data_IF_707776367669
#
_entry.id   IF_707776367669
#
_cell.length_a   1.000
_cell.length_b   1.000
_cell.length_c   1.000
_cell.angle_alpha   90.00
_cell.angle_beta   90.00
_cell.angle_gamma   90.00
#
_symmetry.space_group_name_H-M   'P 1'
#
loop_
_entity.id
_entity.type
_entity.pdbx_description
1 polymer ?
#
# COMPACT_ATOMS: atom_id res chain seq x y z
N UNK A 1 32.04 -60.88 -27.37
CA UNK A 1 30.71 -61.71 -27.42
C UNK A 1 29.84 -61.05 -27.91
N UNK A 2 29.71 -60.81 -29.06
CA UNK A 2 28.69 -60.30 -29.41
C UNK A 2 27.09 -61.00 -29.20
N UNK A 3 26.03 -60.31 -28.52
CA UNK A 3 24.73 -61.08 -28.18
C UNK A 3 23.70 -61.06 -29.33
N UNK A 4 23.49 -62.22 -30.23
CA UNK A 4 22.72 -62.56 -30.91
C UNK A 4 21.39 -62.15 -31.07
N UNK A 5 21.00 -61.02 -30.61
CA UNK A 5 19.87 -60.06 -30.52
C UNK A 5 20.03 -58.89 -30.75
N UNK A 6 20.94 -58.14 -30.60
CA UNK A 6 21.58 -56.70 -30.77
C UNK A 6 20.96 -56.27 -32.41
N UNK A 7 20.11 -55.23 -32.62
CA UNK A 7 19.54 -54.92 -34.25
C UNK A 7 21.09 -54.12 -34.87
N UNK A 8 21.46 -54.47 -35.96
CA UNK A 8 22.54 -53.86 -36.84
C UNK A 8 22.32 -52.40 -37.35
N UNK A 9 23.23 -51.35 -36.83
CA UNK A 9 22.60 -49.93 -37.23
C UNK A 9 23.26 -50.13 -38.81
N UNK A 10 22.04 -49.48 -40.14
CA UNK A 10 22.96 -49.33 -41.11
C UNK A 10 23.57 -47.89 -40.88
N UNK A 11 24.71 -47.95 -42.27
CA UNK A 11 25.20 -46.51 -42.52
C UNK A 11 24.42 -45.68 -42.06
N UNK A 12 23.87 -45.38 -42.65
CA UNK A 12 22.66 -44.09 -43.06
C UNK A 12 22.73 -43.53 -41.52
N UNK A 13 22.18 -44.22 -40.48
CA UNK A 13 21.25 -44.05 -39.50
C UNK A 13 22.30 -43.98 -38.54
N UNK A 14 23.60 -44.23 -38.29
CA UNK A 14 24.94 -44.15 -37.70
C UNK A 14 25.69 -42.48 -38.00
N UNK A 15 25.49 -42.37 -39.49
CA UNK A 15 25.97 -40.89 -39.96
C UNK A 15 24.55 -39.21 -39.11
N UNK A 16 23.38 -40.48 -39.59
CA UNK A 16 22.25 -39.18 -38.56
C UNK A 16 22.62 -39.20 -37.08
N UNK A 17 23.12 -40.20 -36.51
CA UNK A 17 22.78 -39.95 -34.71
C UNK A 17 24.49 -39.15 -34.51
N UNK A 18 24.98 -39.20 -35.41
CA UNK A 18 26.43 -38.52 -34.98
C UNK A 18 25.94 -36.93 -35.08
N UNK A 19 25.70 -36.92 -36.15
CA UNK A 19 25.15 -34.87 -36.47
C UNK A 19 24.56 -34.42 -35.31
N UNK A 20 23.58 -34.98 -34.31
CA UNK A 20 23.11 -34.52 -33.06
C UNK A 20 23.39 -33.63 -32.20
N UNK A 21 23.06 -32.59 -31.99
CA UNK A 21 23.64 -31.51 -31.30
C UNK A 21 23.55 -31.90 -29.37
N UNK A 22 22.97 -33.03 -29.46
CA UNK A 22 22.99 -33.64 -27.88
C UNK A 22 23.98 -33.93 -27.07
N UNK A 23 25.08 -34.91 -28.23
CA UNK A 23 26.03 -35.52 -28.04
C UNK A 23 27.49 -34.00 -27.58
N UNK A 24 26.88 -32.96 -27.89
CA UNK A 24 28.00 -31.87 -27.36
C UNK A 24 27.88 -31.63 -25.96
N UNK A 25 26.25 -31.31 -25.60
CA UNK A 25 25.49 -30.76 -24.37
C UNK A 25 25.79 -32.18 -23.40
N UNK A 26 25.97 -33.68 -23.58
CA UNK A 26 26.44 -34.18 -22.97
C UNK A 26 28.03 -34.22 -22.53
N UNK A 27 29.36 -34.07 -23.44
CA UNK A 27 30.16 -33.88 -23.55
C UNK A 27 30.79 -32.04 -22.72
N UNK A 28 30.03 -31.37 -23.14
CA UNK A 28 30.22 -29.97 -22.34
C UNK A 28 29.51 -30.19 -20.70
N UNK A 29 29.11 -31.19 -19.92
CA UNK A 29 28.48 -31.23 -18.44
C UNK A 29 27.60 -30.25 -18.39
N UNK A 30 26.70 -29.85 -19.49
CA UNK A 30 25.44 -29.17 -18.86
C UNK A 30 24.13 -29.94 -19.39
N UNK A 31 23.99 -30.95 -18.49
CA UNK A 31 23.34 -31.83 -18.54
C UNK A 31 21.62 -31.53 -18.28
N UNK A 32 21.75 -30.30 -17.49
CA UNK A 32 20.66 -29.66 -17.08
C UNK A 32 20.19 -28.17 -17.86
N UNK A 33 20.49 -28.45 -19.50
CA UNK A 33 20.13 -27.53 -20.55
C UNK A 33 19.89 -28.76 -21.66
N UNK A 34 19.63 -30.11 -20.92
CA UNK A 34 18.99 -31.06 -22.28
C UNK A 34 17.63 -30.79 -22.20
N UNK A 35 16.89 -31.18 -23.22
CA UNK A 35 15.30 -30.81 -23.49
C UNK A 35 15.30 -31.79 -24.13
N UNK A 36 13.47 -32.06 -23.59
CA UNK A 36 12.82 -33.65 -23.96
C UNK A 36 12.72 -33.77 -25.77
N UNK A 37 13.07 -32.38 -26.31
CA UNK A 37 13.14 -32.47 -27.85
C UNK A 37 14.21 -33.00 -28.30
N UNK A 38 15.79 -32.80 -27.89
CA UNK A 38 16.92 -32.90 -27.94
C UNK A 38 16.92 -34.61 -27.77
N UNK A 39 16.06 -35.29 -27.08
CA UNK A 39 16.06 -36.77 -26.30
C UNK A 39 15.23 -37.46 -27.79
N UNK A 40 14.20 -37.09 -27.84
CA UNK A 40 13.25 -37.05 -29.03
C UNK A 40 13.81 -37.26 -30.44
N UNK A 41 14.35 -36.60 -30.87
CA UNK A 41 15.53 -36.48 -32.08
C UNK A 41 16.46 -37.81 -32.06
N UNK A 42 17.02 -37.87 -30.79
CA UNK A 42 17.14 -39.58 -31.00
C UNK A 42 16.56 -40.95 -30.85
N UNK A 43 15.44 -40.84 -30.59
CA UNK A 43 14.45 -41.62 -30.80
C UNK A 43 13.89 -41.99 -32.10
N UNK A 44 13.83 -40.83 -32.57
CA UNK A 44 12.81 -40.61 -34.11
C UNK A 44 14.34 -41.30 -35.20
N UNK A 45 15.19 -41.56 -34.67
CA UNK A 45 16.04 -41.88 -35.53
C UNK A 45 16.47 -43.69 -35.49
N UNK A 46 16.37 -44.19 -33.98
CA UNK A 46 16.33 -45.61 -33.34
C UNK A 46 15.30 -46.34 -33.42
N UNK A 47 13.81 -45.99 -33.58
CA UNK A 47 12.67 -46.15 -33.85
C UNK A 47 12.14 -45.76 -34.94
N UNK A 48 12.43 -46.61 -36.27
CA UNK A 48 11.81 -46.22 -37.54
C UNK A 48 10.29 -46.73 -37.39
N UNK A 49 9.76 -47.48 -36.64
CA UNK A 49 8.44 -48.05 -36.69
C UNK A 49 7.14 -46.93 -35.69
N UNK A 50 7.96 -45.89 -35.65
CA UNK A 50 6.77 -45.05 -34.32
C UNK A 50 6.52 -45.77 -33.32
N UNK A 51 6.88 -47.01 -32.71
CA UNK A 51 6.45 -47.73 -31.90
C UNK A 51 6.10 -46.47 -30.46
N UNK A 52 7.27 -45.40 -30.17
CA UNK A 52 6.93 -44.75 -29.44
C UNK A 52 8.21 -45.16 -27.72
N UNK A 53 8.86 -46.07 -28.14
CA UNK A 53 9.68 -46.48 -27.24
C UNK A 53 10.90 -47.33 -28.11
N UNK A 54 12.27 -47.46 -26.77
CA UNK A 54 12.90 -48.30 -27.77
C UNK A 54 13.14 -49.90 -26.60
N UNK A 55 13.26 -50.51 -27.18
CA UNK A 55 14.09 -51.73 -26.51
C UNK A 55 15.34 -51.87 -25.95
N UNK A 56 15.36 -52.59 -25.12
CA UNK A 56 17.10 -52.66 -24.19
C UNK A 56 17.51 -52.74 -25.01
N UNK A 57 17.68 -53.31 -26.52
CA UNK A 57 18.89 -53.93 -27.58
C UNK A 57 18.85 -52.93 -28.52
N UNK A 58 18.07 -51.97 -28.64
CA UNK A 58 17.95 -50.98 -30.00
C UNK A 58 18.45 -49.60 -29.08
N UNK A 59 18.69 -49.70 -27.97
CA UNK A 59 19.22 -48.96 -27.11
C UNK A 59 20.90 -48.81 -26.89
N UNK A 60 21.03 -50.32 -26.87
CA UNK A 60 22.14 -50.84 -26.46
C UNK A 60 23.06 -50.55 -28.02
N UNK A 61 22.75 -50.87 -29.14
CA UNK A 61 23.15 -50.19 -30.47
C UNK A 61 23.72 -48.65 -30.80
N UNK A 62 23.22 -47.79 -29.69
CA UNK A 62 23.50 -46.49 -29.63
C UNK A 62 25.45 -46.44 -29.60
N UNK A 63 25.65 -47.22 -28.79
CA UNK A 63 27.33 -48.25 -28.94
C UNK A 63 28.03 -48.52 -30.00
N UNK A 64 27.44 -48.70 -30.97
CA UNK A 64 27.98 -49.04 -31.94
C UNK A 64 28.40 -47.48 -33.18
N UNK A 65 27.69 -46.58 -32.47
CA UNK A 65 28.10 -45.15 -33.48
C UNK A 65 29.21 -44.85 -32.30
N UNK A 66 30.76 -45.34 -33.39
CA UNK A 66 31.98 -44.77 -33.80
C UNK A 66 31.86 -43.16 -33.90
N UNK A 67 32.85 -42.30 -33.14
CA UNK A 67 33.29 -41.47 -32.92
C UNK A 67 31.86 -40.03 -32.56
N UNK A 68 31.37 -40.62 -31.57
CA UNK A 68 30.25 -40.06 -29.99
C UNK A 68 31.39 -39.36 -29.32
N UNK A 69 31.55 -37.96 -28.55
CA UNK A 69 32.38 -38.13 -27.82
C UNK A 69 32.19 -38.24 -26.42
N UNK A 70 31.60 -39.17 -26.13
CA UNK A 70 30.90 -39.94 -25.00
C UNK A 70 31.33 -41.54 -24.92
N UNK A 71 31.93 -42.18 -23.55
CA UNK A 71 32.65 -43.46 -23.64
C UNK A 71 31.53 -44.38 -23.97
N UNK A 72 32.13 -45.19 -24.56
CA UNK A 72 30.95 -46.55 -24.51
C UNK A 72 31.00 -47.26 -24.43
N UNK A 73 31.32 -46.99 -22.65
CA UNK A 73 30.80 -47.78 -21.71
C UNK A 73 30.14 -46.90 -20.52
N UNK A 74 29.75 -45.27 -20.40
CA UNK A 74 29.31 -44.68 -20.24
C UNK A 74 27.57 -44.55 -21.07
N UNK A 75 27.45 -44.88 -22.27
CA UNK A 75 26.37 -44.89 -23.04
C UNK A 75 25.90 -46.80 -22.81
N UNK A 76 26.27 -47.77 -22.14
CA UNK A 76 25.95 -48.79 -22.23
C UNK A 76 25.62 -48.29 -20.45
N UNK A 77 25.81 -47.70 -18.98
CA UNK A 77 25.60 -47.41 -18.41
C UNK A 77 24.19 -46.47 -18.02
N UNK A 78 24.31 -45.51 -19.05
CA UNK A 78 23.24 -44.97 -19.13
C UNK A 78 21.93 -45.86 -19.92
N UNK A 79 21.89 -46.53 -20.65
CA UNK A 79 21.21 -47.85 -21.00
C UNK A 79 20.42 -48.16 -20.01
N UNK A 80 20.98 -48.57 -19.28
CA UNK A 80 20.88 -49.08 -17.49
C UNK A 80 20.33 -48.75 -16.80
N UNK A 81 21.03 -47.56 -16.32
CA UNK A 81 20.15 -46.39 -15.49
C UNK A 81 18.55 -46.02 -15.94
N UNK A 82 18.62 -46.02 -17.27
CA UNK A 82 16.96 -45.67 -18.24
C UNK A 82 16.02 -46.78 -17.40
N UNK A 83 16.68 -48.15 -18.04
CA UNK A 83 15.01 -48.47 -17.31
C UNK A 83 15.41 -49.43 -16.22
N UNK A 84 14.98 -48.73 -15.08
CA UNK A 84 15.18 -48.81 -14.17
C UNK A 84 13.98 -49.82 -13.50
N UNK A 85 12.84 -50.05 -14.00
CA UNK A 85 11.53 -50.39 -13.69
C UNK A 85 11.90 -51.92 -14.43
N UNK A 86 12.79 -52.20 -14.97
CA UNK A 86 12.87 -53.91 -15.86
C UNK A 86 11.63 -54.11 -16.59
N UNK A 87 11.51 -53.05 -17.41
CA UNK A 87 9.81 -53.44 -18.64
C UNK A 87 10.83 -53.73 -19.77
N UNK A 88 11.80 -53.76 -19.92
CA UNK A 88 12.60 -53.92 -21.19
C UNK A 88 12.53 -52.82 -22.39
N UNK A 89 12.16 -51.87 -22.10
CA UNK A 89 11.71 -50.98 -23.03
C UNK A 89 11.89 -49.34 -22.28
N UNK A 90 12.59 -48.95 -23.03
CA UNK A 90 13.07 -47.36 -22.39
C UNK A 90 12.19 -46.10 -23.50
N UNK A 91 11.78 -45.40 -22.41
CA UNK A 91 10.64 -44.16 -23.03
C UNK A 91 11.67 -43.14 -23.03
N UNK A 92 11.15 -42.07 -23.75
CA UNK A 92 12.17 -40.85 -24.25
C UNK A 92 12.14 -39.84 -22.86
N UNK A 93 10.66 -40.65 -21.80
CA UNK A 93 11.45 -39.41 -20.38
C UNK A 93 11.72 -39.97 -19.41
N UNK A 94 12.06 -41.45 -20.16
CA UNK A 94 12.95 -42.10 -19.24
C UNK A 94 14.49 -42.03 -18.99
N UNK A 95 14.79 -41.74 -20.56
CA UNK A 95 16.39 -41.65 -21.08
C UNK A 95 16.62 -40.10 -20.38
N UNK A 96 15.55 -39.01 -20.85
CA UNK A 96 15.66 -37.74 -20.04
C UNK A 96 16.44 -37.73 -18.95
N UNK A 97 15.69 -38.22 -17.79
CA UNK A 97 15.50 -38.46 -16.11
C UNK A 97 16.90 -39.54 -16.01
N UNK A 98 17.42 -40.51 -16.89
CA UNK A 98 18.68 -40.33 -16.70
C UNK A 98 19.53 -39.50 -16.81
N UNK A 99 19.96 -38.99 -18.19
CA UNK A 99 20.42 -38.16 -18.33
C UNK A 99 20.62 -36.73 -17.30
N UNK A 100 19.64 -36.57 -16.33
CA UNK A 100 19.31 -35.49 -15.42
C UNK A 100 19.43 -35.60 -14.27
N UNK A 101 18.97 -36.42 -14.03
CA UNK A 101 19.06 -37.20 -12.87
C UNK A 101 19.71 -38.62 -12.25
N UNK A 102 20.16 -39.18 -13.20
CA UNK A 102 20.56 -40.84 -13.25
C UNK A 102 21.67 -40.58 -12.16
N UNK A 103 21.81 -41.92 -11.77
CA UNK A 103 23.32 -42.26 -11.17
C UNK A 103 24.26 -42.38 -11.91
N UNK A 104 23.96 -42.40 -13.08
CA UNK A 104 25.34 -42.09 -14.45
C UNK A 104 25.43 -40.90 -14.49
N UNK A 105 24.95 -39.67 -14.48
CA UNK A 105 24.68 -38.49 -14.52
C UNK A 105 25.42 -37.77 -13.52
N UNK A 106 25.20 -38.40 -12.19
CA UNK A 106 26.09 -37.74 -10.96
C UNK A 106 27.21 -38.27 -10.88
N UNK A 107 27.64 -39.41 -11.56
CA UNK A 107 29.06 -40.21 -11.65
C UNK A 107 29.70 -39.46 -12.75
N UNK A 108 29.23 -39.13 -13.78
CA UNK A 108 29.97 -38.08 -14.60
C UNK A 108 30.11 -37.06 -14.43
N UNK A 109 29.41 -36.09 -13.59
CA UNK A 109 29.42 -34.66 -12.87
C UNK A 109 30.45 -35.14 -11.91
N UNK A 110 30.69 -35.92 -10.94
CA UNK A 110 31.90 -36.18 -10.50
C UNK A 110 33.32 -36.03 -10.38
N UNK A 111 33.26 -36.89 -11.99
CA UNK A 111 34.44 -37.42 -12.36
C UNK A 111 34.62 -36.24 -13.12
N UNK A 112 33.74 -35.13 -13.79
CA UNK A 112 34.04 -33.90 -15.07
C UNK A 112 34.10 -32.61 -13.74
N UNK A 113 34.13 -33.04 -12.91
CA UNK A 113 34.40 -32.02 -11.36
C UNK A 113 35.83 -32.35 -11.09
N UNK A 114 36.51 -33.09 -12.07
CA UNK A 114 37.86 -33.42 -11.61
C UNK A 114 38.65 -33.35 -10.27
N UNK A 115 39.37 -33.84 -9.09
CA UNK A 115 40.17 -33.81 -8.19
C UNK A 115 39.93 -32.95 -7.03
N UNK A 116 39.46 -34.07 -6.26
CA UNK A 116 39.54 -33.72 -4.24
C UNK A 116 39.12 -32.86 -3.97
N UNK A 117 39.28 -32.49 -2.38
CA UNK A 117 38.88 -30.98 -1.69
C UNK A 117 39.97 -29.90 -2.31
N UNK A 118 39.20 -28.97 -2.83
CA UNK A 118 39.89 -27.96 -3.24
C UNK A 118 40.77 -27.65 -1.84
N UNK A 119 42.01 -27.93 -2.10
CA UNK A 119 43.29 -27.24 -0.85
C UNK A 119 43.21 -25.75 -0.77
N UNK A 120 42.38 -25.34 0.34
CA UNK A 120 42.01 -23.98 0.70
C UNK A 120 43.70 -24.29 1.12
N UNK A 121 44.33 -23.28 0.56
CA UNK A 121 45.43 -22.60 0.93
C UNK A 121 45.41 -21.82 2.10
N UNK A 122 44.97 -21.93 3.04
CA UNK A 122 45.14 -21.45 4.46
C UNK A 122 45.77 -19.87 4.46
N UNK A 123 46.91 -19.41 3.97
CA UNK A 123 47.82 -18.50 3.73
C UNK A 123 47.70 -17.43 2.40
N UNK A 124 46.24 -18.05 1.52
CA UNK A 124 46.88 -17.10 0.51
C UNK A 124 44.97 -16.80 -0.22
N UNK A 125 44.52 -15.82 -0.10
CA UNK A 125 42.90 -15.31 -0.39
C UNK A 125 43.54 -14.41 -2.27
N UNK A 126 42.70 -14.46 -2.53
CA UNK A 126 42.44 -13.73 -4.09
C UNK A 126 42.28 -12.18 -3.25
N UNK A 127 42.92 -11.61 -3.61
CA UNK A 127 42.50 -10.02 -3.12
C UNK A 127 41.29 -9.48 -3.65
N UNK A 128 40.44 -9.65 -4.68
CA UNK A 128 39.04 -9.59 -5.01
C UNK A 128 38.45 -10.46 -3.89
N UNK A 129 38.42 -11.14 -2.95
CA UNK A 129 37.61 -11.94 -1.82
C UNK A 129 38.47 -10.88 -0.79
N UNK A 130 39.06 -10.76 -0.20
CA UNK A 130 39.46 -9.72 0.59
C UNK A 130 38.81 -8.38 -0.01
N UNK A 131 38.64 -7.86 -0.58
CA UNK A 131 38.17 -6.46 -0.56
C UNK A 131 37.02 -6.89 -0.78
N UNK A 132 36.05 -7.68 -1.12
CA UNK A 132 34.48 -7.92 -0.34
C UNK A 132 34.35 -8.00 0.57
N UNK A 133 35.31 -9.08 1.47
CA UNK A 133 35.22 -9.48 2.71
C UNK A 133 34.87 -7.97 3.62
N UNK A 134 36.67 -6.74 3.09
CA UNK A 134 36.71 -5.80 4.31
C UNK A 134 35.64 -4.67 3.74
N UNK A 135 34.72 -4.74 3.07
CA UNK A 135 33.80 -4.18 1.98
C UNK A 135 32.36 -4.46 3.07
N UNK A 136 32.38 -5.84 3.10
CA UNK A 136 31.69 -6.20 3.78
C UNK A 136 31.08 -5.80 5.76
N UNK A 137 32.67 -5.99 5.89
CA UNK A 137 32.83 -6.29 7.83
C UNK A 137 32.59 -4.53 7.13
N UNK A 138 33.15 -3.41 7.07
CA UNK A 138 32.30 -2.25 7.50
C UNK A 138 31.81 -1.48 7.35
N UNK A 139 30.88 -2.36 5.96
CA UNK A 139 29.62 -2.14 5.53
C UNK A 139 28.41 -2.67 6.82
N UNK A 140 28.57 -3.48 7.47
CA UNK A 140 27.92 -4.50 8.57
C UNK A 140 28.14 -3.22 10.22
N UNK A 141 29.56 -2.98 10.21
CA UNK A 141 30.17 -2.49 11.21
C UNK A 141 29.83 -1.16 11.46
N UNK A 142 29.73 -0.40 10.04
CA UNK A 142 28.82 0.99 9.99
C UNK A 142 27.42 0.82 10.23
N UNK A 143 26.81 -0.25 9.77
CA UNK A 143 25.58 -0.03 10.47
C UNK A 143 25.26 -0.58 11.71
N UNK A 144 25.96 -1.69 12.15
CA UNK A 144 25.95 -1.63 13.63
C UNK A 144 26.35 -0.47 14.66
N UNK A 145 27.29 0.49 14.27
CA UNK A 145 27.74 1.68 15.02
C UNK A 145 25.96 2.70 14.50
N UNK A 146 26.06 2.76 13.46
CA UNK A 146 24.29 3.75 13.35
C UNK A 146 23.15 3.35 14.12
N UNK A 147 22.97 2.53 14.32
CA UNK A 147 21.38 1.55 15.32
C UNK A 147 21.47 2.21 16.43
N UNK A 148 22.42 1.96 17.42
CA UNK A 148 22.40 3.11 18.58
C UNK A 148 21.70 4.41 18.62
N UNK A 149 22.65 4.84 17.64
CA UNK A 149 21.89 6.33 17.40
C UNK A 149 20.59 6.82 17.04
N UNK A 150 20.23 5.83 16.11
CA UNK A 150 18.89 6.40 15.67
C UNK A 150 17.58 5.45 16.46
N UNK A 151 18.16 4.68 17.35
CA UNK A 151 17.00 4.40 18.41
C UNK A 151 17.30 5.16 19.54
N UNK A 152 18.05 5.99 19.93
CA UNK A 152 18.25 6.80 21.17
C UNK A 152 17.94 7.95 20.42
N UNK A 153 17.95 8.16 19.29
CA UNK A 153 16.94 9.54 18.15
C UNK A 153 15.00 9.48 18.85
N UNK A 154 14.90 7.67 18.10
CA UNK A 154 13.37 7.53 17.61
C UNK A 154 12.69 7.71 19.40
N UNK A 155 13.46 6.84 20.22
CA UNK A 155 13.01 6.78 21.62
C UNK A 155 13.10 8.78 22.42
N UNK A 156 13.84 9.37 21.98
CA UNK A 156 13.87 10.60 21.96
C UNK A 156 12.79 11.88 21.74
N UNK A 157 12.62 11.08 20.67
CA UNK A 157 11.83 12.10 19.45
C UNK A 157 10.69 11.48 19.92
N UNK A 158 10.19 9.83 20.41
CA UNK A 158 8.59 9.88 20.79
C UNK A 158 8.43 10.25 22.47
N UNK A 159 9.72 10.23 23.07
CA UNK A 159 9.08 11.21 24.59
C UNK A 159 8.85 12.38 24.31
N UNK A 160 9.55 13.19 23.56
CA UNK A 160 9.12 14.62 23.06
C UNK A 160 7.82 14.93 22.90
N UNK A 161 7.75 13.87 21.64
CA UNK A 161 5.93 14.18 20.99
C UNK A 161 5.14 13.59 22.15
N UNK A 162 5.43 12.62 23.33
CA UNK A 162 4.31 12.37 24.34
C UNK A 162 4.13 13.02 25.19
N UNK A 163 5.51 14.32 25.32
CA UNK A 163 5.06 15.39 26.24
C UNK A 163 4.75 16.50 26.02
N UNK A 164 4.13 17.03 24.74
CA UNK A 164 4.05 17.98 23.74
C UNK A 164 2.76 17.69 23.79
N UNK A 165 2.06 16.48 22.75
CA UNK A 165 0.99 16.49 22.29
C UNK A 165 -0.17 15.28 23.56
N UNK A 166 -0.56 15.73 24.06
CA UNK A 166 -1.79 15.63 24.81
C UNK A 166 -2.81 14.55 23.75
N UNK A 167 -2.85 13.32 23.41
CA UNK A 167 -4.09 13.15 22.44
C UNK A 167 -5.08 12.53 22.99
N UNK A 168 -4.95 11.78 23.98
CA UNK A 168 -6.01 11.40 25.05
C UNK A 168 -6.78 12.43 25.56
N UNK A 169 -6.64 13.44 26.34
CA UNK A 169 -6.95 14.96 26.92
C UNK A 169 -8.44 15.52 25.08
N UNK A 170 -7.30 15.58 23.99
CA UNK A 170 -7.74 16.03 23.07
C UNK A 170 -9.05 15.40 22.47
N UNK A 171 -8.71 13.96 21.85
CA UNK A 171 -10.02 12.73 21.56
C UNK A 171 -10.58 13.62 23.33
N UNK A 172 -11.04 13.32 23.87
CA UNK A 172 -11.87 13.25 24.84
C UNK A 172 -12.80 14.16 24.85
N UNK A 173 -11.97 15.74 24.33
CA UNK A 173 -12.97 17.01 24.87
C UNK A 173 -13.74 16.81 22.88
N UNK A 174 -12.99 16.40 21.80
CA UNK A 174 -13.65 16.01 20.67
C UNK A 174 -14.60 15.26 20.58
N UNK A 175 -14.94 13.97 21.14
CA UNK A 175 -15.73 12.88 21.49
C UNK A 175 -16.86 13.98 22.11
N UNK A 176 -16.46 14.43 23.00
CA UNK A 176 -17.62 14.95 23.85
C UNK A 176 -18.50 16.34 23.37
N UNK A 177 -17.72 16.94 22.72
CA UNK A 177 -18.78 18.01 21.72
C UNK A 177 -19.33 17.56 20.78
N UNK A 178 -18.48 16.17 20.44
CA UNK A 178 -19.59 15.96 18.82
C UNK A 178 -20.81 14.83 20.21
N UNK A 179 -20.69 14.43 20.81
CA UNK A 179 -21.41 13.61 21.82
C UNK A 179 -22.83 15.00 22.26
N UNK A 180 -22.54 16.20 22.61
CA UNK A 180 -22.97 16.85 22.82
C UNK A 180 -24.07 17.43 21.58
N UNK A 181 -23.16 17.65 20.39
CA UNK A 181 -24.21 17.70 19.37
C UNK A 181 -25.08 16.64 19.01
N UNK A 182 -24.53 15.33 19.51
CA UNK A 182 -25.17 14.06 18.87
C UNK A 182 -26.62 13.35 19.34
N UNK A 183 -26.71 13.99 20.52
CA UNK A 183 -27.85 13.75 21.43
C UNK A 183 -28.90 14.17 20.83
N UNK A 184 -29.16 15.01 20.37
CA UNK A 184 -30.15 15.53 19.64
C UNK A 184 -30.43 14.95 18.26
N UNK A 185 -29.86 14.29 17.47
CA UNK A 185 -30.04 13.81 16.16
C UNK A 185 -30.83 12.52 16.67
N UNK A 186 -30.10 11.93 17.26
CA UNK A 186 -31.19 10.71 18.21
C UNK A 186 -31.97 10.75 18.17
N UNK A 187 -33.08 11.43 18.65
CA UNK A 187 -34.48 11.90 18.90
C UNK A 187 -35.08 12.57 17.62
N UNK A 188 -34.23 12.84 16.35
CA UNK A 188 -34.76 12.88 15.30
C UNK A 188 -34.47 12.04 14.29
N UNK A 189 -35.02 11.04 14.45
CA UNK A 189 -34.98 9.43 13.20
C UNK A 189 -35.31 10.08 11.80
N UNK A 190 -33.65 10.79 11.18
CA UNK A 190 -34.40 11.50 10.07
C UNK A 190 -33.12 11.50 9.81
N UNK A 191 -32.51 9.97 8.85
CA UNK A 191 -31.44 9.49 7.96
C UNK A 191 -32.39 10.25 6.86
N UNK A 192 -31.24 11.31 5.76
CA UNK A 192 -32.27 11.68 5.08
C UNK A 192 -33.08 12.69 5.02
N UNK A 193 -33.46 14.09 5.42
CA UNK A 193 -33.64 15.15 4.78
C UNK A 193 -32.75 15.81 4.34
N UNK A 194 -32.67 15.99 3.14
CA UNK A 194 -32.56 16.44 1.71
C UNK A 194 -33.17 18.01 1.91
N UNK A 195 -32.12 19.21 2.14
CA UNK A 195 -32.58 20.81 1.73
C UNK A 195 -31.97 21.42 2.71
N UNK A 196 -31.70 22.82 1.76
CA UNK A 196 -31.43 23.78 2.76
C UNK A 196 -32.20 24.54 4.29
N UNK A 197 -33.41 24.31 3.67
CA UNK A 197 -34.38 24.96 4.92
C UNK A 197 -34.30 23.91 6.21
N UNK A 198 -33.56 22.43 5.79
CA UNK A 198 -33.73 21.82 7.23
C UNK A 198 -32.35 22.23 8.19
N UNK A 199 -31.27 22.69 7.65
CA UNK A 199 -30.26 23.00 7.64
C UNK A 199 -30.09 24.87 8.51
N UNK A 200 -31.25 25.54 8.04
CA UNK A 200 -31.08 27.07 8.43
C UNK A 200 -32.57 26.50 9.92
N UNK A 201 -33.08 25.76 10.27
CA UNK A 201 -33.93 25.22 11.26
C UNK A 201 -33.28 24.63 11.81
N UNK A 202 -32.19 24.07 11.77
CA UNK A 202 -31.19 23.09 12.71
C UNK A 202 -30.24 24.08 13.15
N UNK A 203 -30.13 24.99 12.46
CA UNK A 203 -29.10 26.10 13.05
C UNK A 203 -29.74 27.19 14.24
N UNK A 204 -31.08 27.04 13.90
CA UNK A 204 -31.95 28.46 14.76
C UNK A 204 -32.30 27.76 16.43
N UNK A 205 -32.99 26.77 16.20
CA UNK A 205 -33.14 25.85 17.27
C UNK A 205 -32.48 24.74 17.53
N UNK A 206 -31.31 24.81 17.07
CA UNK A 206 -30.13 22.90 17.92
C UNK A 206 -29.29 23.99 18.01
N UNK A 207 -28.40 24.60 16.99
CA UNK A 207 -26.93 25.15 17.28
C UNK A 207 -27.05 25.68 18.11
N UNK A 208 -27.57 26.92 17.69
CA UNK A 208 -27.63 28.71 18.47
C UNK A 208 -27.92 28.72 20.04
N UNK A 209 -29.40 27.99 20.16
CA UNK A 209 -29.47 27.66 21.65
C UNK A 209 -28.83 26.82 22.24
N UNK A 210 -27.58 26.44 21.94
CA UNK A 210 -26.57 25.11 22.65
C UNK A 210 -25.25 25.71 22.99
N UNK A 211 -24.92 26.41 21.81
CA UNK A 211 -23.41 27.34 22.13
C UNK A 211 -24.00 28.40 22.40
N UNK A 212 -24.75 29.27 22.21
CA UNK A 212 -25.04 30.94 23.12
C UNK A 212 -26.19 30.86 23.67
N UNK A 213 -25.80 29.55 24.78
CA UNK A 213 -26.47 29.83 25.77
C UNK A 213 -26.77 30.73 27.02
N UNK A 214 -27.62 31.11 27.84
CA UNK A 214 -27.73 31.69 28.72
C UNK A 214 -28.41 31.96 29.37
N UNK A 215 -28.39 30.84 30.04
CA UNK A 215 -29.93 29.90 31.15
C UNK A 215 -29.22 30.03 32.84
N UNK A 216 -28.19 30.94 33.09
CA UNK A 216 -27.45 30.96 34.52
C UNK A 216 -27.60 32.27 34.60
N UNK A 217 -29.11 33.17 35.94
CA UNK A 217 -29.23 34.11 36.15
C UNK A 217 -27.83 34.91 37.15
N UNK A 218 -26.89 33.90 37.57
CA UNK A 218 -25.89 34.35 38.31
C UNK A 218 -24.04 34.50 37.36
N UNK A 219 -24.66 34.10 36.18
CA UNK A 219 -23.11 33.53 35.25
C UNK A 219 -23.63 33.70 33.90
N UNK A 220 -23.02 34.99 33.66
CA UNK A 220 -23.93 35.66 32.33
C UNK A 220 -22.59 35.59 31.19
N UNK A 221 -22.05 34.43 31.46
CA UNK A 221 -20.73 33.99 30.47
C UNK A 221 -21.72 33.54 29.25
N UNK A 222 -22.28 33.78 28.01
CA UNK A 222 -22.03 33.00 27.10
C UNK A 222 -21.12 32.29 26.42
N UNK A 223 -21.84 31.48 25.59
CA UNK A 223 -20.63 30.35 25.31
C UNK A 223 -20.00 29.29 25.76
N UNK A 224 -20.37 28.80 26.66
CA UNK A 224 -19.73 27.96 27.48
C UNK A 224 -20.68 26.26 27.08
N UNK A 225 -19.36 25.56 26.53
CA UNK A 225 -20.46 23.84 26.10
C UNK A 225 -19.40 23.32 26.59
N UNK A 226 -20.65 21.97 26.84
CA UNK A 226 -20.23 21.11 28.08
C UNK A 226 -19.32 21.24 29.01
N UNK A 227 -19.87 22.37 29.69
CA UNK A 227 -19.40 22.63 30.69
C UNK A 227 -18.00 23.64 30.79
N UNK A 228 -16.93 22.90 30.57
CA UNK A 228 -15.45 23.72 30.55
C UNK A 228 -14.54 24.30 29.38
N UNK A 229 -15.82 23.86 28.15
CA UNK A 229 -15.27 24.88 26.89
C UNK A 229 -15.64 25.86 26.52
N UNK A 230 -15.56 27.29 26.36
CA UNK A 230 -15.62 28.42 26.54
C UNK A 230 -15.04 28.80 25.00
N UNK A 231 -16.58 29.48 24.22
CA UNK A 231 -16.17 29.93 23.23
C UNK A 231 -15.19 30.79 22.93
N UNK A 232 -14.38 31.60 22.47
CA UNK A 232 -13.07 32.61 22.16
C UNK A 232 -13.97 33.36 21.00
N UNK A 233 -14.03 34.30 21.14
CA UNK A 233 -14.53 35.78 20.19
C UNK A 233 -15.80 36.07 19.65
N UNK A 234 -16.20 34.50 19.21
CA UNK A 234 -17.35 34.05 18.41
C UNK A 234 -17.34 32.65 17.82
N UNK A 235 -18.43 32.53 17.03
CA UNK A 235 -18.39 31.38 16.11
C UNK A 235 -18.63 32.45 14.64
N UNK A 236 -17.84 31.91 13.55
CA UNK A 236 -17.74 31.95 12.43
C UNK A 236 -18.65 31.32 11.06
N UNK A 237 -19.75 31.91 10.53
CA UNK A 237 -20.53 30.89 9.67
C UNK A 237 -19.81 31.67 8.65
N UNK A 238 -19.13 30.41 7.61
CA UNK A 238 -18.49 30.59 6.35
C UNK A 238 -19.47 30.03 5.41
N UNK A 239 -19.71 30.51 4.20
CA UNK A 239 -20.31 30.06 3.06
C UNK A 239 -19.74 30.37 1.72
N UNK A 240 -19.17 29.18 1.05
CA UNK A 240 -19.00 29.08 -0.57
C UNK A 240 -19.66 28.40 -1.19
N UNK A 241 -19.88 29.25 -1.80
CA UNK A 241 -21.22 29.34 -3.63
C UNK A 241 -20.69 29.85 -4.66
N UNK A 242 -21.43 29.37 -5.43
CA UNK A 242 -20.83 29.21 -6.91
C UNK A 242 -21.89 30.30 -7.50
N UNK A 243 -21.53 31.74 -8.34
CA UNK A 243 -22.35 33.16 -8.34
C UNK A 243 -23.04 32.61 -9.77
N UNK A 244 -24.23 33.26 -10.35
CA UNK A 244 -24.81 33.05 -11.29
C UNK A 244 -23.86 33.48 -13.21
N UNK A 245 -23.55 32.63 -13.26
CA UNK A 245 -22.83 32.91 -14.82
C UNK A 245 -23.27 32.41 -16.12
N UNK A 246 -22.91 33.12 -17.21
CA UNK A 246 -23.04 32.58 -18.74
C UNK A 246 -23.31 31.14 -18.62
N UNK A 247 -24.22 30.86 -19.17
CA UNK A 247 -24.83 29.59 -19.42
C UNK A 247 -23.63 28.90 -20.71
N UNK A 248 -22.92 27.94 -20.39
CA UNK A 248 -22.38 27.47 -21.90
C UNK A 248 -23.16 26.71 -23.33
N UNK A 249 -22.26 27.25 -24.34
CA UNK A 249 -23.39 27.24 -25.43
C UNK A 249 -23.65 26.17 -26.00
N UNK A 250 -23.39 24.98 -25.08
CA UNK A 250 -23.80 23.67 -25.74
C UNK A 250 -24.66 22.84 -24.77
N UNK A 251 -25.19 22.15 -25.32
CA UNK A 251 -26.67 21.06 -24.69
C UNK A 251 -27.02 21.84 -23.84
N UNK A 252 -28.91 21.20 -23.92
CA UNK A 252 -30.10 20.64 -23.44
C UNK A 252 -30.47 20.97 -21.83
N UNK A 253 -29.23 21.76 -21.34
CA UNK A 253 -29.70 22.23 -19.90
C UNK A 253 -30.48 22.89 -19.46
N UNK A 254 -31.15 23.35 -20.30
CA UNK A 254 -32.46 24.36 -19.98
C UNK A 254 -33.38 23.98 -18.48
N UNK A 255 -33.01 23.19 -17.98
CA UNK A 255 -33.33 23.07 -16.11
C UNK A 255 -32.56 23.81 -15.48
N UNK A 256 -30.96 24.27 -15.88
CA UNK A 256 -30.55 25.35 -14.98
C UNK A 256 -30.10 26.43 -15.79
N UNK A 257 -31.13 27.05 -16.53
CA UNK A 257 -31.78 28.23 -17.28
C UNK A 257 -32.44 28.90 -16.61
N UNK A 258 -31.75 29.92 -15.51
CA UNK A 258 -32.52 31.28 -15.06
C UNK A 258 -33.49 32.15 -16.71
N UNK A 259 -34.53 31.60 -16.35
CA UNK A 259 -35.50 32.40 -18.23
C UNK A 259 -35.72 34.05 -17.70
N UNK A 260 -35.69 34.73 -16.37
CA UNK A 260 -35.26 35.88 -16.23
C UNK A 260 -34.08 36.38 -16.14
N UNK A 261 -33.35 35.91 -15.72
CA UNK A 261 -31.92 36.41 -15.55
C UNK A 261 -31.32 36.33 -17.08
N UNK A 262 -31.55 35.44 -17.48
CA UNK A 262 -30.03 34.79 -18.64
C UNK A 262 -28.63 34.48 -18.32
N UNK A 263 -29.46 33.90 -17.28
CA UNK A 263 -27.77 32.88 -16.44
C UNK A 263 -27.91 31.82 -16.41
N UNK A 264 -27.03 31.10 -15.80
CA UNK A 264 -27.13 29.71 -15.50
C UNK A 264 -26.58 29.96 -13.76
N UNK A 265 -27.21 29.38 -13.01
CA UNK A 265 -27.18 28.61 -11.74
C UNK A 265 -25.50 28.05 -11.84
N UNK A 266 -25.01 28.14 -10.55
CA UNK A 266 -23.55 27.60 -10.47
C UNK A 266 -22.65 27.36 -11.44
N UNK A 267 -22.51 28.43 -12.03
CA UNK A 267 -21.47 27.99 -13.47
C UNK A 267 -20.52 29.41 -13.78
N UNK A 268 -21.08 30.81 -12.45
CA UNK A 268 -19.80 31.67 -12.62
C UNK A 268 -19.04 31.13 -11.62
N UNK A 269 -18.26 32.23 -10.88
CA UNK A 269 -17.10 32.18 -10.08
C UNK A 269 -17.40 31.81 -8.51
N UNK A 270 -16.52 30.85 -8.15
CA UNK A 270 -16.04 30.21 -6.63
C UNK A 270 -16.20 31.70 -6.05
N UNK A 271 -17.30 31.80 -5.24
CA UNK A 271 -16.71 33.04 -3.86
C UNK A 271 -17.43 32.56 -2.13
N UNK A 272 -16.75 33.21 -1.64
CA UNK A 272 -17.21 33.07 -0.39
C UNK A 272 -17.85 34.36 0.56
N UNK A 273 -18.69 33.99 1.75
CA UNK A 273 -19.01 34.78 2.73
C UNK A 273 -18.89 34.82 4.10
N UNK A 274 -18.43 35.57 4.97
CA UNK A 274 -18.55 35.06 6.37
C UNK A 274 -19.59 36.15 7.21
N UNK A 275 -20.08 35.23 8.07
CA UNK A 275 -20.78 36.02 9.61
C UNK A 275 -19.90 35.92 10.68
N UNK A 276 -19.81 36.54 10.77
CA UNK A 276 -19.16 36.31 12.55
C UNK A 276 -20.29 36.66 14.09
N UNK A 277 -21.02 35.44 14.86
CA UNK A 277 -21.54 35.58 15.83
C UNK A 277 -20.96 35.68 16.83
N UNK A 278 -20.69 37.29 17.49
CA UNK A 278 -19.56 36.91 18.49
C UNK A 278 -20.01 36.79 19.58
N UNK A 279 -19.62 36.05 20.84
CA UNK A 279 -20.34 35.55 21.85
C UNK A 279 -20.78 36.02 23.03
N UNK A 280 -20.23 37.38 23.24
CA UNK A 280 -21.07 38.10 24.02
C UNK A 280 -22.34 38.87 24.14
N UNK A 281 -23.10 38.40 22.88
CA UNK A 281 -24.39 38.95 22.21
C UNK A 281 -24.99 38.06 22.79
N UNK A 282 -26.21 39.05 23.04
CA UNK A 282 -27.86 38.11 23.63
C UNK A 282 -28.01 37.29 22.55
N UNK A 283 -28.74 35.91 23.17
CA UNK A 283 -29.04 34.81 22.29
C UNK A 283 -30.36 35.24 20.92
N UNK A 284 -30.97 36.24 21.71
CA UNK A 284 -32.50 36.94 20.47
C UNK A 284 -31.78 37.90 19.49
N UNK A 285 -30.21 38.41 20.08
CA UNK A 285 -29.80 39.58 18.71
C UNK A 285 -29.23 37.94 17.63
N UNK A 286 -28.63 36.69 17.99
CA UNK A 286 -28.20 36.13 17.07
C UNK A 286 -29.56 35.23 16.38
N UNK A 287 -30.51 34.72 17.39
CA UNK A 287 -31.70 34.14 16.63
C UNK A 287 -32.32 35.20 15.66
N UNK A 288 -32.16 36.36 15.87
CA UNK A 288 -33.15 37.55 14.74
C UNK A 288 -32.14 37.90 13.16
N UNK A 289 -30.66 37.86 13.86
CA UNK A 289 -29.95 37.34 12.81
C UNK A 289 -29.67 36.26 12.29
N UNK A 290 -30.10 34.91 12.18
CA UNK A 290 -30.28 33.94 11.95
C UNK A 290 -31.43 34.07 11.17
N UNK A 291 -32.45 34.07 11.87
CA UNK A 291 -33.82 34.40 11.07
C UNK A 291 -34.00 35.39 9.81
N UNK A 292 -33.22 36.79 10.04
CA UNK A 292 -32.46 37.09 8.53
C UNK A 292 -32.27 36.67 7.33
N UNK A 293 -31.31 35.97 8.07
CA UNK A 293 -30.52 35.19 7.07
C UNK A 293 -31.11 33.99 6.90
N UNK A 294 -32.20 33.39 6.95
CA UNK A 294 -33.17 32.67 6.53
C UNK A 294 -33.89 33.61 5.25
N UNK A 295 -34.70 34.32 6.42
CA UNK A 295 -35.60 35.07 5.00
C UNK A 295 -35.08 35.85 3.81
N UNK A 296 -33.97 35.90 3.89
CA UNK A 296 -33.33 36.79 2.48
C UNK A 296 -32.40 35.61 2.06
N UNK A 297 -32.98 33.87 2.06
CA UNK A 297 -32.12 32.94 1.45
C UNK A 297 -30.93 33.69 1.39
N UNK A 298 -29.68 33.56 2.52
CA UNK A 298 -28.52 33.88 2.33
C UNK A 298 -27.63 32.34 2.44
N UNK A 299 -28.14 31.19 2.99
CA UNK A 299 -28.26 29.47 2.47
C UNK A 299 -28.95 29.58 1.38
N UNK A 300 -28.50 29.04 0.13
CA UNK A 300 -29.54 28.57 -1.14
C UNK A 300 -28.95 27.41 -1.96
N UNK A 301 -29.80 26.98 -2.71
CA UNK A 301 -29.10 26.20 -3.56
C UNK A 301 -27.96 26.23 -4.18
N UNK A 302 -27.34 27.62 -4.39
CA UNK A 302 -26.01 27.53 -5.10
C UNK A 302 -24.83 27.48 -3.93
N UNK A 303 -25.31 27.29 -2.93
CA UNK A 303 -23.92 27.14 -1.88
C UNK A 303 -23.78 25.78 -1.81
N UNK A 304 -22.37 25.48 -1.83
CA UNK A 304 -21.55 23.97 -2.03
C UNK A 304 -20.88 23.81 -0.85
N UNK A 305 -20.58 24.67 0.40
CA UNK A 305 -20.26 24.76 1.37
C UNK A 305 -20.48 25.62 2.30
N UNK A 306 -21.06 25.00 4.05
CA UNK A 306 -21.51 26.01 4.81
C UNK A 306 -21.05 25.63 6.11
N UNK A 307 -19.72 26.34 6.64
CA UNK A 307 -19.42 25.83 7.84
C UNK A 307 -19.64 26.57 9.02
N UNK A 308 -19.37 26.08 10.40
CA UNK A 308 -19.34 26.53 11.47
C UNK A 308 -17.96 26.52 12.18
N UNK A 309 -17.58 27.71 12.09
CA UNK A 309 -15.94 27.54 12.87
C UNK A 309 -16.55 28.12 13.73
N UNK A 310 -15.85 27.39 15.16
CA UNK A 310 -15.52 27.99 16.96
C UNK A 310 -14.31 27.07 17.53
N UNK A 311 -14.00 28.43 17.95
CA UNK A 311 -11.99 28.08 19.00
C UNK A 311 -13.20 27.73 20.28
N UNK A 312 -12.49 26.94 20.98
CA UNK A 312 -13.33 26.65 22.35
C UNK A 312 -11.92 26.91 23.05
N UNK A 313 -11.79 27.49 24.14
CA UNK A 313 -10.81 27.06 25.49
C UNK A 313 -11.46 26.48 26.58
N UNK A 314 -10.47 25.28 27.29
CA UNK A 314 -10.59 24.36 27.87
C UNK A 314 -9.70 24.95 29.35
N UNK A 315 -10.16 25.40 30.37
CA UNK A 315 -9.15 25.94 31.41
C UNK A 315 -9.02 24.83 31.51
N UNK A 316 -9.83 23.78 32.16
CA UNK A 316 -9.50 22.82 33.22
C UNK A 316 -8.29 22.12 32.71
N UNK A 317 -7.87 21.19 31.41
CA UNK A 317 -7.29 20.64 30.46
C UNK A 317 -6.16 21.69 30.07
N UNK A 318 -6.32 22.96 30.23
CA UNK A 318 -5.50 23.60 29.09
C UNK A 318 -5.45 23.45 27.80
N UNK A 319 -6.34 23.48 27.13
CA UNK A 319 -6.60 22.83 26.14
C UNK A 319 -7.16 23.96 24.79
N UNK A 320 -6.74 24.40 23.50
CA UNK A 320 -7.65 24.76 22.80
C UNK A 320 -7.95 23.83 21.57
N UNK A 321 -9.71 23.98 21.22
CA UNK A 321 -10.03 22.45 20.49
C UNK A 321 -10.88 24.20 19.66
N UNK A 322 -10.31 23.68 18.13
CA UNK A 322 -10.84 24.01 17.14
C UNK A 322 -12.20 23.03 16.36
N UNK A 323 -13.31 23.79 16.27
CA UNK A 323 -14.35 22.85 15.80
C UNK A 323 -14.72 23.71 14.36
N UNK A 324 -15.07 22.76 13.25
CA UNK A 324 -15.49 22.90 12.37
C UNK A 324 -16.67 21.58 11.83
N UNK A 325 -17.95 22.52 11.48
CA UNK A 325 -18.99 21.71 11.22
C UNK A 325 -19.61 22.01 9.69
N UNK A 326 -19.51 21.39 8.74
CA UNK A 326 -19.54 21.41 7.32
C UNK A 326 -20.18 21.11 6.94
N UNK A 327 -21.03 21.36 6.39
CA UNK A 327 -22.66 20.71 5.67
C UNK A 327 -21.80 21.06 3.72
N UNK A 328 -21.55 20.01 3.78
CA UNK A 328 -21.30 19.60 1.83
C UNK A 328 -22.69 19.33 1.11
N UNK A 329 -22.87 20.87 -0.08
CA UNK A 329 -23.85 20.11 -0.59
C UNK A 329 -23.21 19.60 -1.88
N UNK A 330 -23.83 18.41 -2.27
CA UNK A 330 -22.66 17.91 -3.74
C UNK A 330 -24.00 18.48 -4.32
N UNK A 331 -23.67 17.93 -5.74
CA UNK A 331 -24.34 18.44 -6.92
C UNK A 331 -25.96 17.20 -7.32
N UNK A 332 -25.85 16.42 -6.50
CA UNK A 332 -27.36 15.97 -6.36
C UNK A 332 -28.17 15.87 -5.51
N UNK A 333 -27.98 17.25 -4.67
CA UNK A 333 -28.70 18.08 -3.53
C UNK A 333 -28.96 17.11 -2.25
N UNK A 334 -28.09 16.29 -2.55
CA UNK A 334 -27.71 15.83 -0.62
C UNK A 334 -26.93 16.30 -0.17
N UNK A 335 -27.04 16.89 1.16
CA UNK A 335 -26.19 17.47 1.96
C UNK A 335 -25.27 16.42 2.87
N UNK A 336 -24.20 16.38 3.08
CA UNK A 336 -22.94 15.51 3.85
C UNK A 336 -22.53 16.74 4.83
N UNK A 337 -22.45 15.86 6.41
CA UNK A 337 -22.34 16.61 7.50
C UNK A 337 -20.88 15.72 8.02
N UNK A 338 -20.10 16.74 8.30
CA UNK A 338 -18.68 16.67 8.32
C UNK A 338 -18.24 17.35 9.47
N UNK A 339 -18.09 16.59 10.71
CA UNK A 339 -17.21 17.34 12.20
C UNK A 339 -16.32 16.83 12.24
N UNK A 340 -15.41 17.85 12.55
CA UNK A 340 -13.36 17.90 12.24
C UNK A 340 -13.25 18.81 13.60
N UNK A 341 -12.82 18.06 14.91
CA UNK A 341 -12.13 18.93 16.08
C UNK A 341 -10.71 18.58 15.86
N UNK A 342 -9.97 19.65 15.81
CA UNK A 342 -8.93 19.86 16.05
C UNK A 342 -8.40 20.79 17.68
N UNK A 343 -7.67 19.81 18.22
CA UNK A 343 -7.15 20.19 19.56
C UNK A 343 -5.74 20.55 19.65
N UNK A 344 -5.24 21.19 20.55
CA UNK A 344 -3.92 21.31 21.03
C UNK A 344 -3.52 22.02 22.42
N UNK A 345 -2.61 22.05 23.02
CA UNK A 345 -2.23 22.84 24.23
C UNK A 345 -2.32 23.74 24.12
N UNK A 346 -3.04 25.09 24.64
CA UNK A 346 -2.95 26.10 24.89
C UNK A 346 -1.59 27.13 25.50
N UNK A 347 -0.83 26.27 26.64
CA UNK A 347 0.24 26.49 27.54
C UNK A 347 1.59 25.07 27.40
N UNK A 348 1.94 25.05 26.30
CA UNK A 348 2.70 23.56 26.82
C UNK A 348 3.67 23.65 27.32
N UNK A 349 4.21 25.04 27.64
CA UNK A 349 5.05 25.12 28.68
C UNK A 349 4.78 25.91 30.12
N UNK A 350 3.29 25.28 30.92
CA UNK A 350 3.06 25.85 31.62
C UNK A 350 3.95 24.91 32.86
N UNK A 351 3.72 23.92 33.19
CA UNK A 351 5.21 23.33 33.73
C UNK A 351 6.50 23.56 33.34
N UNK A 352 7.53 23.91 34.31
CA UNK A 352 8.50 23.57 34.00
C UNK A 352 9.59 23.13 33.09
N UNK A 353 8.79 21.23 34.00
CA UNK A 353 9.64 20.18 33.65
C UNK A 353 9.38 20.04 31.60
N UNK A 354 8.46 20.51 32.04
CA UNK A 354 8.33 20.49 29.78
C UNK A 354 9.51 21.10 29.47
N UNK A 355 10.45 21.72 30.19
CA UNK A 355 11.84 22.31 28.65
C UNK A 355 12.73 21.09 28.67
N UNK A 356 12.87 19.92 29.55
CA UNK A 356 13.56 18.80 29.85
C UNK A 356 13.56 18.12 28.54
N UNK A 357 12.65 17.34 28.50
CA UNK A 357 12.47 16.66 26.82
C UNK A 357 13.02 17.83 25.72
N UNK A 358 13.18 18.78 25.55
CA UNK A 358 13.40 19.60 24.11
C UNK A 358 15.05 19.58 24.59
N UNK A 359 15.57 20.12 25.58
CA UNK A 359 16.51 20.30 25.86
C UNK A 359 17.45 19.24 25.55
N UNK A 360 16.80 18.02 25.89
CA UNK A 360 17.45 16.78 25.75
C UNK A 360 17.56 16.56 24.34
N UNK A 361 16.50 16.47 23.47
CA UNK A 361 16.30 16.40 22.36
C UNK A 361 17.18 17.35 20.88
N UNK A 362 17.40 18.44 22.00
CA UNK A 362 18.39 19.25 21.08
C UNK A 362 19.76 18.48 21.68
N UNK A 363 20.47 18.36 22.35
CA UNK A 363 21.56 17.66 22.88
C UNK A 363 21.92 16.56 22.43
N UNK A 364 21.16 15.35 21.76
CA UNK A 364 20.86 14.22 21.06
C UNK A 364 21.05 14.81 19.56
N UNK A 365 20.59 15.98 18.78
CA UNK A 365 20.65 16.12 17.67
C UNK A 365 22.30 16.78 17.68
N UNK A 366 22.79 17.61 17.93
CA UNK A 366 24.32 17.89 18.08
C UNK A 366 25.16 17.31 17.94
#
# INVERSE_FOLDING_TARGET
MDDPNIPTLTLETKILLQKLKIWDKIAAGNLHNITLADVQAVFDILDPGEKGYITRSECFALTQVQNVKVSQQYLQDLCEDADKDNSGTVSAEEFLKALTTGQVAFNFLKESLGKGPKEVKQNECDRSDLLAWLKEEYETMSALYSMPTVFLLLFAYTYFITTHIDTTSAWRTGHTLHENLDTLWKVTKVPNRRGVFTQMAWTHDTWLPKYFRQDLVSDPYPGRVAVYNQIIGGSRLHKEFLQSGPCPANEENSFLFNALTGTCDRFGVKTDEDIVLPYHLDIGIHQRTIRNLTESFWFDYRTELLEYQTIFYNAHMNLITFERLQWNAQTDGFIQLYFRFESWIAEPYKSPWAVLPDILFVVILL
#
